data_IF_383379323427
#
_entry.id   IF_383379323427
#
_cell.length_a   1.000
_cell.length_b   1.000
_cell.length_c   1.000
_cell.angle_alpha   90.00
_cell.angle_beta   90.00
_cell.angle_gamma   90.00
#
_symmetry.space_group_name_H-M   'P 1'
#
loop_
_entity.id
_entity.type
_entity.pdbx_description
1 polymer ?
#
# COMPACT_ATOMS: atom_id res chain seq x y z
N UNK A 1 -23.18 14.36 19.22
CA UNK A 1 -21.83 14.77 18.90
C UNK A 1 -21.02 16.18 18.57
N UNK A 2 -22.48 17.62 18.92
CA UNK A 2 -22.36 19.01 18.47
C UNK A 2 -21.27 19.16 19.99
N UNK A 3 -21.23 18.94 20.73
CA UNK A 3 -20.63 19.29 22.42
C UNK A 3 -19.11 18.89 22.31
N UNK A 4 -18.51 17.99 21.60
CA UNK A 4 -17.14 17.28 21.87
C UNK A 4 -16.22 18.28 20.75
N UNK A 5 -17.07 19.12 19.64
CA UNK A 5 -16.21 19.98 18.67
C UNK A 5 -16.55 21.80 19.29
N UNK A 6 -17.51 21.91 20.18
CA UNK A 6 -17.16 22.85 21.30
C UNK A 6 -16.18 22.42 22.25
N UNK A 7 -16.03 22.33 22.76
CA UNK A 7 -14.76 22.09 23.90
C UNK A 7 -13.08 21.53 23.06
N UNK A 8 -13.12 21.23 22.06
CA UNK A 8 -11.92 21.32 21.03
C UNK A 8 -11.76 23.26 20.80
N UNK A 9 -12.47 23.41 19.99
CA UNK A 9 -12.74 25.08 19.36
C UNK A 9 -12.44 25.91 20.71
N UNK A 10 -13.04 25.65 22.00
CA UNK A 10 -12.54 26.59 23.27
C UNK A 10 -11.04 26.64 23.59
N UNK A 11 -10.42 25.18 23.39
CA UNK A 11 -9.21 25.17 24.14
C UNK A 11 -8.43 25.61 22.98
N UNK A 12 -8.72 25.57 22.18
CA UNK A 12 -7.62 26.82 20.75
C UNK A 12 -7.63 28.08 20.73
N UNK A 13 -9.13 28.37 21.16
CA UNK A 13 -8.89 29.75 21.59
C UNK A 13 -8.37 30.72 22.83
N UNK A 14 -8.28 29.99 23.71
CA UNK A 14 -7.76 29.82 25.09
C UNK A 14 -5.77 30.23 24.71
N UNK A 15 -5.58 29.48 23.79
CA UNK A 15 -3.76 29.87 23.70
C UNK A 15 -3.96 30.94 22.80
N UNK A 16 -4.56 31.40 21.89
CA UNK A 16 -4.18 32.18 21.28
C UNK A 16 -4.18 34.02 21.68
N UNK A 17 -5.01 34.22 22.96
CA UNK A 17 -5.47 35.28 23.65
C UNK A 17 -4.45 35.36 24.98
N UNK A 18 -3.74 34.68 25.22
CA UNK A 18 -3.04 34.54 26.39
C UNK A 18 -1.15 35.14 26.16
N UNK A 19 -0.75 35.91 24.86
CA UNK A 19 0.07 36.28 24.37
C UNK A 19 0.16 37.54 24.28
N UNK A 20 -0.01 38.66 25.11
CA UNK A 20 -0.20 40.16 25.10
C UNK A 20 0.09 40.27 26.71
N UNK A 21 1.57 40.96 27.16
CA UNK A 21 1.89 41.78 28.09
C UNK A 21 3.29 41.41 28.56
N UNK A 22 4.01 42.38 28.62
CA UNK A 22 5.76 42.35 29.32
C UNK A 22 6.74 42.61 28.68
N UNK A 23 7.31 43.87 28.00
CA UNK A 23 8.66 44.04 27.62
C UNK A 23 9.12 43.93 29.59
N UNK A 24 10.30 43.41 29.13
CA UNK A 24 11.78 44.59 30.05
C UNK A 24 12.66 43.64 29.72
N UNK A 25 14.23 43.76 30.36
CA UNK A 25 15.47 43.85 29.31
C UNK A 25 16.01 43.00 29.30
N UNK A 26 16.97 42.74 28.54
CA UNK A 26 18.47 41.97 28.59
C UNK A 26 19.56 42.62 28.50
N UNK A 27 20.35 42.18 29.32
CA UNK A 27 21.59 42.34 29.16
C UNK A 27 22.62 42.14 28.21
N UNK A 28 23.20 43.01 27.34
CA UNK A 28 25.06 42.44 26.54
C UNK A 28 25.08 41.26 26.15
N UNK A 29 25.29 41.65 25.40
CA UNK A 29 26.68 40.74 24.03
C UNK A 29 27.83 40.30 24.27
N UNK A 30 28.38 39.50 24.19
CA UNK A 30 29.74 39.71 23.95
C UNK A 30 30.00 37.92 22.80
N UNK A 31 31.04 38.67 22.21
CA UNK A 31 31.78 38.33 20.62
C UNK A 31 32.72 37.43 21.69
N UNK A 32 32.77 36.42 20.82
CA UNK A 32 34.34 35.72 20.64
C UNK A 32 34.98 35.71 19.11
N UNK A 33 36.19 35.88 19.26
CA UNK A 33 36.71 37.18 17.94
C UNK A 33 37.07 35.60 16.84
N UNK A 34 36.88 36.08 15.66
CA UNK A 34 37.52 35.34 14.69
C UNK A 34 38.90 35.70 14.54
N UNK A 35 39.97 34.09 14.04
CA UNK A 35 40.62 34.05 13.45
C UNK A 35 41.24 32.97 12.81
N UNK A 36 41.21 32.39 11.70
CA UNK A 36 41.92 32.84 10.80
C UNK A 36 43.46 32.41 10.55
N UNK A 37 43.48 31.30 9.53
CA UNK A 37 45.02 31.27 8.66
C UNK A 37 44.90 29.36 8.32
N UNK A 38 43.96 29.25 7.07
CA UNK A 38 45.45 29.20 6.06
C UNK A 38 45.31 27.37 5.37
N UNK A 39 44.91 26.93 4.37
CA UNK A 39 45.21 25.97 3.85
C UNK A 39 47.01 25.42 3.37
N UNK A 40 47.14 24.37 3.05
CA UNK A 40 47.30 23.96 1.55
C UNK A 40 47.21 22.66 1.50
N UNK A 41 46.50 23.04 0.04
CA UNK A 41 46.55 22.05 -1.34
C UNK A 41 48.09 22.03 -1.70
N UNK A 42 48.92 21.38 -2.81
CA UNK A 42 48.04 20.09 -3.27
C UNK A 42 48.96 19.13 -3.61
N UNK A 43 48.58 17.53 -3.57
CA UNK A 43 49.29 17.24 -5.21
C UNK A 43 48.32 15.91 -5.60
N UNK A 44 48.06 15.61 -5.98
CA UNK A 44 48.07 14.48 -7.41
C UNK A 44 48.97 13.25 -6.80
N UNK A 45 48.08 12.15 -7.35
CA UNK A 45 48.82 10.78 -7.14
C UNK A 45 47.49 9.63 -7.70
N UNK A 46 46.98 9.17 -8.83
CA UNK A 46 46.73 7.78 -8.56
C UNK A 46 47.72 7.18 -9.27
N UNK A 47 47.56 5.42 -8.56
CA UNK A 47 46.92 4.62 -9.45
C UNK A 47 46.56 3.87 -8.65
N UNK A 48 46.09 2.22 -10.11
CA UNK A 48 46.27 0.95 -9.21
C UNK A 48 44.90 0.47 -10.03
N UNK A 49 44.02 -0.41 -10.53
CA UNK A 49 43.15 -1.49 -10.64
C UNK A 49 43.89 -2.33 -10.21
N UNK A 50 42.82 -3.26 -9.46
CA UNK A 50 43.47 -4.76 -9.45
C UNK A 50 41.88 -5.20 -8.67
N UNK A 51 41.48 -6.50 -9.17
CA UNK A 51 40.81 -6.75 -10.18
C UNK A 51 39.57 -7.59 -10.13
N UNK A 52 38.27 -7.73 -11.08
CA UNK A 52 37.07 -8.65 -10.72
C UNK A 52 38.08 -9.76 -9.92
N UNK A 53 36.52 -9.90 -8.84
CA UNK A 53 35.73 -11.07 -8.88
C UNK A 53 34.78 -12.06 -9.08
N UNK A 54 35.04 -12.62 -10.08
CA UNK A 54 34.43 -13.28 -10.86
C UNK A 54 32.96 -13.84 -9.68
N UNK A 55 31.85 -13.38 -9.29
CA UNK A 55 30.89 -13.78 -8.88
C UNK A 55 30.59 -15.11 -9.69
N UNK A 56 30.78 -16.21 -8.85
CA UNK A 56 30.33 -17.86 -9.19
C UNK A 56 28.74 -17.99 -9.15
N UNK A 57 28.39 -17.61 -10.07
CA UNK A 57 26.93 -17.67 -10.20
C UNK A 57 26.17 -19.25 -9.61
N UNK A 58 25.69 -19.34 -8.52
CA UNK A 58 24.98 -20.21 -7.71
C UNK A 58 23.72 -20.81 -8.96
N UNK A 59 24.04 -22.33 -8.96
CA UNK A 59 22.78 -22.90 -10.05
C UNK A 59 21.87 -22.49 -10.17
N UNK A 60 20.74 -22.03 -10.69
CA UNK A 60 19.67 -21.42 -10.58
C UNK A 60 18.86 -23.07 -11.06
N UNK A 61 18.18 -23.12 -9.76
CA UNK A 61 17.25 -24.54 -10.56
C UNK A 61 16.08 -24.38 -11.05
N UNK A 62 16.27 -24.41 -12.83
CA UNK A 62 15.31 -23.75 -13.62
C UNK A 62 13.84 -24.61 -13.14
N UNK A 63 12.92 -24.27 -12.82
CA UNK A 63 11.66 -24.39 -12.36
C UNK A 63 11.15 -25.25 -13.57
N UNK A 64 10.53 -26.25 -13.76
CA UNK A 64 10.03 -26.54 -14.91
C UNK A 64 9.76 -26.04 -15.86
N UNK A 65 9.67 -25.59 -17.01
CA UNK A 65 8.52 -24.77 -18.20
C UNK A 65 7.55 -25.07 -17.91
N UNK A 66 6.46 -24.04 -17.76
CA UNK A 66 5.22 -24.33 -17.64
C UNK A 66 4.45 -24.69 -19.10
N UNK A 67 3.47 -25.52 -19.26
CA UNK A 67 3.45 -26.63 -20.27
C UNK A 67 2.33 -25.21 -21.02
N UNK A 68 2.77 -25.32 -22.70
CA UNK A 68 2.11 -24.41 -23.49
C UNK A 68 0.46 -24.78 -23.28
N UNK A 69 -0.39 -23.51 -23.13
CA UNK A 69 -1.43 -23.92 -23.35
C UNK A 69 -2.12 -23.38 -24.78
N UNK A 70 -3.52 -24.49 -25.13
CA UNK A 70 -3.51 -24.02 -26.11
C UNK A 70 -4.32 -22.10 -26.08
N UNK A 71 -4.24 -21.66 -27.26
CA UNK A 71 -4.69 -20.28 -27.51
C UNK A 71 -5.58 -19.96 -27.47
N UNK A 72 -6.38 -19.12 -26.61
CA UNK A 72 -7.62 -18.62 -26.04
C UNK A 72 -8.20 -18.32 -27.92
N UNK A 73 -7.93 -18.54 -29.07
CA UNK A 73 -8.71 -18.30 -30.10
C UNK A 73 -8.89 -20.09 -30.68
N UNK A 74 -8.96 -21.09 -30.13
CA UNK A 74 -9.27 -21.84 -30.52
C UNK A 74 -10.96 -22.03 -30.20
N UNK A 75 -12.13 -22.07 -31.10
CA UNK A 75 -13.34 -22.76 -30.38
C UNK A 75 -12.83 -23.82 -29.87
N UNK A 76 -14.52 -24.15 -28.24
CA UNK A 76 -14.72 -25.26 -27.85
C UNK A 76 -14.98 -26.20 -28.88
N UNK A 77 -14.97 -27.63 -28.37
CA UNK A 77 -15.22 -28.53 -29.09
C UNK A 77 -16.80 -28.43 -28.60
N UNK A 78 -17.77 -28.82 -29.49
CA UNK A 78 -19.19 -29.37 -29.01
C UNK A 78 -19.52 -30.60 -27.65
N UNK A 79 -19.21 -30.45 -26.30
CA UNK A 79 -19.57 -31.34 -25.22
C UNK A 79 -18.23 -30.87 -24.78
N UNK A 80 -17.38 -30.04 -24.73
CA UNK A 80 -16.11 -29.73 -24.31
C UNK A 80 -16.58 -28.72 -22.92
N UNK A 81 -17.04 -28.06 -23.17
CA UNK A 81 -17.43 -27.17 -22.22
C UNK A 81 -18.44 -27.46 -20.72
N UNK A 82 -19.25 -28.44 -21.12
CA UNK A 82 -19.34 -28.93 -19.63
C UNK A 82 -18.62 -29.75 -19.16
N UNK A 83 -17.71 -30.76 -19.64
CA UNK A 83 -16.55 -31.61 -19.19
C UNK A 83 -15.65 -30.32 -19.02
N UNK A 84 -15.59 -29.57 -19.17
CA UNK A 84 -14.28 -28.62 -18.53
C UNK A 84 -14.60 -27.68 -17.67
N UNK A 85 -16.06 -27.43 -17.35
CA UNK A 85 -16.90 -27.15 -16.04
C UNK A 85 -16.70 -27.99 -14.70
N UNK A 86 -16.78 -29.06 -14.82
CA UNK A 86 -16.80 -30.14 -14.07
C UNK A 86 -15.23 -30.03 -13.56
N UNK A 87 -14.17 -29.93 -14.89
CA UNK A 87 -12.77 -29.90 -14.01
C UNK A 87 -12.26 -28.78 -13.48
N UNK A 88 -12.67 -27.59 -13.72
CA UNK A 88 -12.86 -26.45 -13.03
C UNK A 88 -13.33 -27.06 -11.87
N UNK A 89 -14.48 -27.00 -11.20
CA UNK A 89 -15.12 -26.97 -10.16
C UNK A 89 -14.40 -28.03 -9.35
N UNK A 90 -13.49 -29.34 -9.49
CA UNK A 90 -12.88 -30.13 -9.32
C UNK A 90 -11.68 -29.11 -8.72
N UNK A 91 -10.98 -28.55 -9.77
CA UNK A 91 -9.83 -28.27 -9.62
C UNK A 91 -9.82 -27.03 -8.39
N UNK A 92 -10.86 -25.77 -8.21
CA UNK A 92 -10.94 -25.30 -7.17
C UNK A 92 -10.89 -25.79 -6.34
N UNK A 93 -11.67 -27.14 -5.78
CA UNK A 93 -11.79 -27.75 -4.45
C UNK A 93 -10.47 -27.71 -3.58
N UNK A 94 -9.61 -28.62 -5.09
CA UNK A 94 -8.19 -29.18 -4.81
C UNK A 94 -7.30 -27.77 -4.94
N UNK A 95 -7.66 -27.13 -5.36
CA UNK A 95 -6.71 -25.64 -5.24
C UNK A 95 -6.99 -25.26 -3.34
N UNK A 96 -8.14 -25.00 -3.13
CA UNK A 96 -8.69 -24.94 -1.37
C UNK A 96 -8.17 -25.78 -1.29
N UNK A 97 -7.71 -27.35 -1.40
CA UNK A 97 -7.27 -27.98 -0.34
C UNK A 97 -5.96 -27.95 -0.28
N UNK A 98 -5.24 -27.28 -0.77
CA UNK A 98 -3.99 -26.76 -1.04
C UNK A 98 -2.89 -27.37 -1.94
N UNK A 99 -4.26 -28.68 -2.80
CA UNK A 99 -3.07 -29.64 -3.71
C UNK A 99 -3.01 -29.04 -4.83
N UNK A 100 -2.27 -28.13 -4.96
CA UNK A 100 -1.70 -27.41 -6.11
C UNK A 100 -1.55 -27.86 -7.37
N UNK A 101 -0.58 -28.94 -7.32
CA UNK A 101 0.06 -29.83 -8.57
C UNK A 101 -1.44 -30.36 -9.32
N UNK A 102 -2.40 -31.23 -8.20
CA UNK A 102 -3.32 -31.55 -8.79
C UNK A 102 -4.39 -30.86 -9.96
N UNK A 103 -4.33 -29.64 -8.50
CA UNK A 103 -5.78 -28.50 -9.34
C UNK A 103 -5.12 -27.17 -10.29
N UNK A 104 -4.01 -27.41 -10.61
CA UNK A 104 -3.01 -27.22 -11.53
C UNK A 104 -3.57 -27.92 -13.51
N UNK A 105 -3.12 -29.65 -12.87
CA UNK A 105 -3.27 -30.12 -14.08
C UNK A 105 -5.17 -30.53 -14.87
N UNK A 106 -6.21 -29.90 -13.36
CA UNK A 106 -7.49 -30.26 -13.82
C UNK A 106 -7.72 -29.16 -14.48
N UNK A 107 -6.84 -27.70 -13.95
CA UNK A 107 -6.81 -26.18 -14.88
C UNK A 107 -6.87 -26.54 -15.95
N UNK A 108 -5.64 -27.26 -16.63
CA UNK A 108 -4.96 -27.35 -17.59
C UNK A 108 -6.04 -28.22 -18.30
N UNK A 109 -6.51 -29.17 -18.19
CA UNK A 109 -6.83 -30.33 -18.89
C UNK A 109 -8.60 -29.09 -19.07
N UNK A 110 -9.36 -28.27 -18.10
CA UNK A 110 -10.29 -28.11 -18.49
C UNK A 110 -9.88 -26.63 -19.55
N UNK A 111 -8.73 -25.92 -19.67
CA UNK A 111 -8.16 -25.22 -20.80
C UNK A 111 -8.11 -25.75 -22.16
N UNK A 112 -7.53 -27.32 -22.03
CA UNK A 112 -7.97 -28.13 -22.91
C UNK A 112 -8.90 -28.03 -23.95
N UNK A 113 -10.04 -27.98 -23.01
CA UNK A 113 -11.31 -29.07 -23.26
C UNK A 113 -12.17 -28.12 -23.53
N UNK A 114 -11.77 -26.59 -22.76
CA UNK A 114 -12.44 -25.82 -23.80
C UNK A 114 -11.55 -24.18 -23.35
N UNK A 115 -10.69 -23.87 -24.91
CA UNK A 115 -9.85 -22.96 -24.41
C UNK A 115 -10.12 -21.31 -24.30
N UNK A 116 -11.27 -21.42 -24.40
CA UNK A 116 -12.00 -19.69 -24.24
C UNK A 116 -12.64 -19.71 -22.55
N UNK A 117 -12.90 -21.04 -21.56
CA UNK A 117 -12.84 -20.60 -20.25
C UNK A 117 -12.31 -19.96 -19.68
N UNK A 118 -12.92 -18.28 -19.36
CA UNK A 118 -11.63 -17.49 -18.68
C UNK A 118 -11.85 -18.02 -17.19
N UNK A 119 -13.00 -18.96 -16.84
CA UNK A 119 -12.56 -19.30 -15.13
C UNK A 119 -11.54 -20.04 -15.21
N UNK A 120 -11.51 -21.63 -15.73
CA UNK A 120 -10.49 -22.24 -16.02
C UNK A 120 -8.42 -21.25 -16.31
N UNK A 121 -8.59 -20.58 -16.56
CA UNK A 121 -7.69 -19.70 -17.25
C UNK A 121 -6.91 -18.64 -15.49
N UNK A 122 -8.07 -18.47 -14.89
CA UNK A 122 -7.93 -17.78 -13.57
C UNK A 122 -7.67 -18.69 -12.73
N UNK A 123 -8.00 -19.96 -12.74
CA UNK A 123 -7.93 -20.66 -11.31
C UNK A 123 -6.36 -21.38 -11.45
N UNK A 124 -6.17 -21.43 -12.89
CA UNK A 124 -4.51 -21.56 -13.00
C UNK A 124 -3.50 -20.42 -12.94
N UNK A 125 -4.01 -19.45 -12.79
CA UNK A 125 -3.12 -18.26 -12.88
C UNK A 125 -3.11 -17.84 -10.86
N UNK A 126 -4.21 -18.30 -10.63
CA UNK A 126 -4.05 -18.07 -8.89
C UNK A 126 -3.70 -19.23 -8.43
N UNK A 127 -3.02 -20.60 -8.88
CA UNK A 127 -2.35 -21.18 -8.60
C UNK A 127 -1.11 -21.47 -9.10
N UNK A 128 -0.28 -20.58 -10.23
CA UNK A 128 1.05 -19.80 -10.49
C UNK A 128 1.02 -18.90 -9.58
N UNK A 129 0.30 -18.47 -9.25
CA UNK A 129 0.70 -17.32 -8.02
C UNK A 129 1.02 -17.76 -6.87
N UNK A 130 0.11 -19.19 -6.37
CA UNK A 130 0.54 -19.74 -4.90
C UNK A 130 2.09 -20.65 -4.86
N UNK A 131 2.26 -20.81 -6.56
CA UNK A 131 3.56 -21.62 -6.46
C UNK A 131 4.90 -20.88 -6.60
N UNK A 132 4.09 -19.67 -6.58
CA UNK A 132 5.84 -18.24 -7.03
C UNK A 132 6.43 -18.21 -8.35
N UNK A 133 5.17 -18.35 -9.35
CA UNK A 133 5.83 -18.83 -10.59
C UNK A 133 4.54 -17.24 -11.41
N UNK A 134 5.46 -16.15 -11.16
CA UNK A 134 4.99 -14.88 -12.14
C UNK A 134 4.30 -14.45 -13.30
N UNK A 135 5.48 -15.27 -13.75
CA UNK A 135 5.25 -15.05 -15.02
C UNK A 135 4.40 -16.02 -15.76
N UNK A 136 3.84 -17.26 -15.59
CA UNK A 136 3.00 -18.05 -15.95
C UNK A 136 1.44 -17.45 -15.26
N UNK A 137 1.78 -17.18 -14.29
CA UNK A 137 0.44 -16.24 -13.76
C UNK A 137 0.02 -15.17 -14.29
N UNK A 138 0.66 -14.33 -14.66
CA UNK A 138 0.45 -12.86 -15.38
C UNK A 138 -0.02 -13.54 -16.74
N UNK A 139 0.18 -14.55 -17.73
CA UNK A 139 -0.18 -15.32 -19.04
C UNK A 139 -1.45 -15.17 -18.71
N UNK A 140 -1.90 -16.06 -18.01
CA UNK A 140 -3.35 -16.73 -17.51
C UNK A 140 -4.36 -15.70 -16.86
N UNK A 141 -3.71 -14.96 -16.06
CA UNK A 141 -4.91 -13.71 -16.08
C UNK A 141 -4.95 -12.71 -17.18
N UNK A 142 -3.69 -12.55 -17.98
CA UNK A 142 -4.02 -11.62 -19.11
C UNK A 142 -5.06 -12.67 -20.15
N UNK A 143 -4.70 -14.31 -20.31
CA UNK A 143 -5.87 -14.30 -21.11
C UNK A 143 -7.10 -14.26 -20.38
N UNK A 144 -7.42 -14.65 -19.64
CA UNK A 144 -8.69 -14.86 -19.02
C UNK A 144 -9.12 -13.26 -18.77
N UNK A 145 -8.34 -12.25 -18.59
CA UNK A 145 -9.50 -10.87 -18.93
C UNK A 145 -10.05 -10.48 -20.43
N UNK A 146 -8.61 -11.26 -21.14
CA UNK A 146 -9.49 -11.14 -22.81
C UNK A 146 -11.03 -12.00 -23.15
N UNK A 147 -10.49 -12.89 -22.67
CA UNK A 147 -12.12 -14.14 -22.93
C UNK A 147 -13.11 -13.11 -21.86
N UNK A 148 -13.21 -12.82 -20.56
CA UNK A 148 -14.01 -12.07 -20.41
C UNK A 148 -13.38 -11.02 -18.95
N UNK A 149 -13.71 -9.89 -20.32
CA UNK A 149 -12.97 -8.85 -18.76
C UNK A 149 -14.01 -8.49 -17.13
N UNK A 150 -14.71 -8.90 -17.42
CA UNK A 150 -16.16 -8.70 -16.12
C UNK A 150 -15.24 -9.86 -15.06
N UNK A 151 -14.40 -10.64 -14.96
CA UNK A 151 -13.18 -11.11 -13.94
C UNK A 151 -12.62 -10.55 -13.47
N UNK A 152 -12.98 -9.87 -12.33
CA UNK A 152 -12.31 -8.26 -11.84
C UNK A 152 -11.11 -8.92 -10.60
N UNK A 153 -11.24 -10.32 -10.71
CA UNK A 153 -10.28 -10.99 -9.68
C UNK A 153 -8.56 -11.12 -10.31
N UNK A 154 -9.26 -11.58 -11.63
CA UNK A 154 -8.00 -11.26 -12.37
C UNK A 154 -7.15 -9.98 -13.09
N UNK A 155 -8.04 -8.54 -13.11
CA UNK A 155 -7.81 -7.66 -12.98
C UNK A 155 -6.47 -7.17 -11.43
N UNK A 156 -7.36 -7.90 -10.36
CA UNK A 156 -6.79 -7.67 -8.93
C UNK A 156 -5.64 -8.04 -8.82
N UNK A 157 -5.44 -9.67 -9.84
CA UNK A 157 -4.80 -10.72 -9.23
C UNK A 157 -3.20 -9.74 -10.40
N UNK A 158 -3.32 -9.19 -11.83
CA UNK A 158 -2.57 -8.86 -12.66
C UNK A 158 -1.78 -7.24 -11.70
N UNK A 159 -2.50 -6.26 -11.40
CA UNK A 159 -2.17 -5.54 -10.77
C UNK A 159 -1.11 -5.51 -9.83
N UNK A 160 -1.40 -6.36 -9.14
CA UNK A 160 -0.47 -7.24 -7.71
C UNK A 160 0.57 -7.97 -8.29
N UNK A 161 0.69 -8.10 -9.62
CA UNK A 161 1.83 -9.23 -10.03
C UNK A 161 2.57 -8.16 -11.01
N UNK A 162 2.29 -7.25 -11.56
CA UNK A 162 3.04 -5.91 -12.24
C UNK A 162 3.39 -5.11 -11.12
N UNK A 163 2.85 -5.33 -10.45
CA UNK A 163 3.23 -3.94 -9.00
C UNK A 163 4.95 -4.80 -8.86
N UNK A 164 4.63 -6.23 -8.53
CA UNK A 164 5.71 -6.93 -7.86
C UNK A 164 6.80 -6.94 -9.09
N UNK A 165 7.11 -7.32 -10.62
CA UNK A 165 7.45 -7.23 -11.32
C UNK A 165 8.39 -5.90 -11.82
N UNK A 166 7.60 -4.97 -11.44
CA UNK A 166 7.89 -3.13 -11.50
C UNK A 166 7.64 -2.80 -12.62
N UNK A 167 6.41 -3.74 -13.58
CA UNK A 167 6.66 -2.82 -14.61
C UNK A 167 5.17 -2.24 -14.40
N UNK A 168 5.32 -0.61 -13.62
CA UNK A 168 4.37 0.84 -13.33
C UNK A 168 3.12 0.44 -14.29
N UNK A 169 3.66 0.19 -15.77
CA UNK A 169 2.66 0.90 -16.79
C UNK A 169 1.38 0.01 -16.54
N UNK A 170 2.22 -0.98 -17.39
CA UNK A 170 0.98 -2.44 -17.11
C UNK A 170 -0.24 -2.13 -15.90
N UNK A 171 0.69 -1.79 -14.65
CA UNK A 171 -0.30 -2.07 -13.17
C UNK A 171 -1.06 -1.07 -13.48
N UNK A 172 -0.58 0.15 -14.13
CA UNK A 172 -1.05 1.05 -13.75
C UNK A 172 -2.93 1.22 -14.88
N UNK A 173 -2.35 0.47 -16.19
CA UNK A 173 -3.36 -0.01 -16.91
C UNK A 173 -4.00 -1.03 -16.84
N UNK A 174 -4.02 -2.24 -15.76
CA UNK A 174 -4.81 -2.99 -15.10
C UNK A 174 -5.64 -2.57 -13.80
N UNK A 175 -5.10 -1.18 -13.14
CA UNK A 175 -5.82 -0.99 -12.56
C UNK A 175 -6.67 -0.01 -12.65
N UNK A 176 -6.62 0.82 -13.79
CA UNK A 176 -7.55 1.80 -14.43
C UNK A 176 -8.89 0.69 -15.00
N UNK A 177 -8.30 -0.11 -15.84
CA UNK A 177 -9.32 -0.90 -15.76
C UNK A 177 -10.33 -1.67 -14.81
N UNK A 178 -9.98 -1.97 -13.54
CA UNK A 178 -10.49 -2.42 -12.41
C UNK A 178 -11.54 -1.46 -12.51
N UNK A 179 -10.81 -0.40 -11.81
CA UNK A 179 -11.55 1.06 -11.52
C UNK A 179 -12.96 1.15 -12.60
N UNK A 180 -12.59 1.07 -13.66
CA UNK A 180 -13.57 1.36 -14.42
C UNK A 180 -14.78 0.74 -14.64
N UNK A 181 -14.53 -0.86 -14.50
CA UNK A 181 -15.33 -1.98 -14.57
C UNK A 181 -16.30 -1.80 -13.32
N UNK A 182 -15.33 -1.35 -12.07
CA UNK A 182 -16.40 -0.77 -10.57
C UNK A 182 -17.41 -0.08 -11.03
N UNK A 183 -16.59 1.05 -11.61
CA UNK A 183 -17.75 2.69 -11.79
C UNK A 183 -18.99 1.90 -12.85
N UNK A 184 -18.52 1.19 -13.63
CA UNK A 184 -20.02 0.78 -14.88
C UNK A 184 -20.79 0.06 -13.54
N UNK A 185 -20.06 -1.06 -12.29
CA UNK A 185 -21.63 -1.30 -11.63
C UNK A 185 -22.13 -2.94 -12.08
N UNK A 186 -21.60 -3.07 -13.61
CA UNK A 186 -22.06 -4.66 -13.93
C UNK A 186 -21.69 -5.61 -13.49
N UNK A 187 -20.97 -5.45 -12.37
CA UNK A 187 -20.50 -7.02 -11.86
C UNK A 187 -21.02 -7.52 -10.74
N UNK A 188 -21.57 -7.04 -9.74
CA UNK A 188 -22.04 -7.40 -8.41
C UNK A 188 -20.78 -7.59 -7.16
N UNK A 189 -20.75 -8.75 -7.46
CA UNK A 189 -19.84 -8.94 -6.66
C UNK A 189 -18.28 -7.85 -6.69
N UNK A 190 -18.18 -7.27 -7.62
CA UNK A 190 -17.35 -5.85 -7.62
C UNK A 190 -18.01 -5.07 -7.00
N UNK A 191 -19.47 -4.65 -7.73
CA UNK A 191 -20.21 -3.38 -7.17
C UNK A 191 -20.30 -2.86 -5.39
N UNK A 192 -20.57 -4.51 -5.02
CA UNK A 192 -20.32 -4.52 -3.36
C UNK A 192 -19.10 -4.73 -2.59
N UNK A 193 -18.02 -5.19 -3.45
CA UNK A 193 -16.92 -4.64 -2.76
C UNK A 193 -16.65 -3.39 -2.59
N UNK A 194 -15.58 -3.06 -1.27
CA UNK A 194 -15.21 -2.15 -0.57
C UNK A 194 -13.67 -1.74 -1.13
N UNK A 195 -13.32 -2.67 -1.27
CA UNK A 195 -11.84 -2.82 -1.42
C UNK A 195 -10.97 -4.27 -1.93
N UNK A 196 -10.17 -4.41 -2.55
CA UNK A 196 -8.68 -5.25 -3.06
C UNK A 196 -7.51 -5.19 -2.61
N UNK A 197 -7.30 -6.25 -2.67
CA UNK A 197 -5.84 -6.20 -2.13
C UNK A 197 -5.03 -5.74 -3.93
N UNK A 198 -4.39 -4.92 -3.28
CA UNK A 198 -3.85 -3.84 -4.08
C UNK A 198 -2.07 -4.24 -4.59
N UNK A 199 -1.77 -5.04 -3.68
CA UNK A 199 -0.02 -5.18 -3.20
C UNK A 199 0.37 -5.99 -2.16
N UNK A 200 1.20 -6.92 -2.42
CA UNK A 200 1.97 -7.74 -0.81
C UNK A 200 3.54 -7.73 -1.51
N UNK A 201 4.00 -7.48 -0.09
CA UNK A 201 5.24 -6.99 -0.33
C UNK A 201 5.96 -7.76 1.37
N UNK A 202 7.37 -8.08 1.11
CA UNK A 202 8.03 -8.36 2.41
C UNK A 202 8.94 -6.63 2.60
N UNK A 203 8.49 -6.86 4.03
CA UNK A 203 9.43 -5.46 4.74
C UNK A 203 9.98 -6.25 6.37
N UNK A 204 11.24 -5.96 6.55
CA UNK A 204 11.66 -5.97 7.97
C UNK A 204 11.47 -7.86 8.32
N UNK A 205 11.87 -8.86 7.24
CA UNK A 205 11.11 -10.10 7.26
C UNK A 205 9.50 -10.24 7.79
N UNK A 206 8.94 -9.43 8.01
CA UNK A 206 7.62 -9.52 7.73
C UNK A 206 6.71 -9.30 6.70
N UNK A 207 5.37 -10.03 6.68
CA UNK A 207 4.86 -9.89 5.37
C UNK A 207 4.13 -8.70 5.11
N UNK A 208 3.73 -8.36 4.42
CA UNK A 208 2.46 -6.91 4.06
C UNK A 208 2.08 -7.37 3.39
N UNK A 209 0.38 -7.04 3.81
CA UNK A 209 -0.70 -7.07 2.74
C UNK A 209 -1.08 -6.00 2.46
N UNK A 210 -1.45 -5.39 1.52
CA UNK A 210 -2.15 -3.82 1.25
C UNK A 210 -3.15 -4.20 0.15
N UNK A 211 -4.09 -3.51 1.30
CA UNK A 211 -5.48 -3.21 0.42
C UNK A 211 -5.84 -1.40 0.36
N UNK A 212 -6.42 -1.34 -0.70
CA UNK A 212 -6.85 -0.39 -1.93
C UNK A 212 -8.56 -0.04 -1.36
N UNK A 213 -9.14 0.48 -0.80
CA UNK A 213 -10.44 0.78 -1.03
C UNK A 213 -11.10 1.77 -2.50
N UNK A 214 -12.00 1.26 -3.17
CA UNK A 214 -12.24 1.53 -4.10
C UNK A 214 -13.20 2.75 -4.27
N UNK A 215 -13.58 3.62 -2.55
CA UNK A 215 -14.75 4.55 -2.70
C UNK A 215 -14.14 4.46 -1.08
N UNK A 216 -12.90 5.53 -0.61
CA UNK A 216 -13.03 5.75 0.98
C UNK A 216 -14.32 6.69 1.24
N UNK A 217 -15.32 6.09 1.84
CA UNK A 217 -15.99 6.49 2.59
C UNK A 217 -16.75 6.96 3.86
N UNK A 218 -17.61 7.68 4.74
CA UNK A 218 -17.85 7.86 5.97
C UNK A 218 -16.63 9.04 6.51
N UNK A 219 -17.01 9.30 8.03
CA UNK A 219 -15.95 10.69 8.10
C UNK A 219 -14.47 10.44 8.52
N UNK A 220 -14.11 8.86 8.01
CA UNK A 220 -12.55 8.70 8.40
C UNK A 220 -12.35 7.85 7.25
N UNK A 221 -12.39 8.47 5.99
CA UNK A 221 -11.95 7.58 4.55
C UNK A 221 -10.73 7.09 4.76
N UNK A 222 -10.39 5.82 4.42
CA UNK A 222 -9.06 4.90 4.29
C UNK A 222 -8.55 4.77 2.91
N UNK A 223 -7.75 5.64 2.24
CA UNK A 223 -7.75 4.50 1.38
C UNK A 223 -6.39 4.06 1.21
N UNK A 224 -5.94 3.74 1.63
CA UNK A 224 -5.01 2.66 1.96
C UNK A 224 -4.30 1.60 3.28
N UNK A 225 -4.98 0.40 3.62
CA UNK A 225 -4.25 0.02 4.71
C UNK A 225 -3.34 -0.95 4.21
N UNK A 226 -2.30 -1.12 5.14
CA UNK A 226 -1.00 -1.74 5.24
C UNK A 226 -1.37 -2.74 6.33
N UNK A 227 -1.46 -3.91 6.40
CA UNK A 227 -1.83 -5.23 7.35
C UNK A 227 -0.24 -5.57 7.18
N UNK A 228 0.22 -5.58 8.54
CA UNK A 228 1.92 -5.76 9.13
C UNK A 228 1.74 -7.17 9.89
N UNK A 229 2.02 -8.36 8.45
CA UNK A 229 1.72 -9.77 9.70
C UNK A 229 2.89 -10.31 9.98
N UNK A 230 3.28 -11.51 11.16
CA UNK A 230 4.08 -11.44 11.85
C UNK A 230 5.24 -12.36 10.97
N UNK A 231 6.45 -12.59 11.03
CA UNK A 231 7.89 -13.75 10.51
C UNK A 231 6.66 -14.81 9.86
N UNK A 232 5.86 -15.36 11.25
CA UNK A 232 5.06 -17.04 10.28
C UNK A 232 4.15 -16.24 9.47
N UNK A 233 3.54 -14.82 9.16
CA UNK A 233 2.39 -14.94 8.27
C UNK A 233 1.21 -14.70 8.91
N UNK A 234 1.06 -14.63 10.14
CA UNK A 234 -0.11 -14.26 11.32
C UNK A 234 -0.64 -13.34 11.40
N UNK A 235 -1.73 -12.61 11.41
CA UNK A 235 -2.27 -11.39 11.58
C UNK A 235 -1.88 -10.42 12.77
N UNK A 236 -1.35 -9.40 12.76
CA UNK A 236 -0.89 -8.61 14.11
C UNK A 236 -2.06 -7.52 13.87
N UNK A 237 -2.27 -6.91 15.09
CA UNK A 237 -2.46 -5.64 15.05
C UNK A 237 -1.73 -4.20 14.68
N UNK A 238 -0.42 -4.33 13.96
CA UNK A 238 0.14 -3.97 13.63
C UNK A 238 -0.14 -3.64 12.04
N UNK A 239 -0.65 -2.16 11.64
CA UNK A 239 -1.01 -2.00 10.84
C UNK A 239 -0.67 -0.27 10.21
N UNK A 240 -0.29 0.09 9.75
CA UNK A 240 -0.13 1.21 8.72
C UNK A 240 -1.53 1.54 8.08
N UNK A 241 -1.87 3.05 7.79
CA UNK A 241 -3.29 3.50 7.02
C UNK A 241 -2.79 4.95 6.39
N UNK A 242 -2.88 4.83 5.15
CA UNK A 242 -2.55 6.46 4.62
C UNK A 242 -4.74 6.42 4.68
N UNK A 243 -4.93 8.04 5.10
CA UNK A 243 -6.37 8.36 5.11
C UNK A 243 -6.71 10.15 4.89
N UNK A 244 -7.40 10.41 5.17
CA UNK A 244 -8.14 11.73 5.03
C UNK A 244 -8.85 11.97 5.97
N UNK A 245 -9.05 12.92 7.02
CA UNK A 245 -10.31 12.93 8.00
C UNK A 245 -10.95 13.99 7.92
N UNK A 246 -12.56 14.11 7.62
CA UNK A 246 -13.05 14.71 7.45
C UNK A 246 -12.78 16.03 8.25
N UNK A 247 -12.76 16.28 9.55
CA UNK A 247 -12.24 16.96 10.60
C UNK A 247 -10.98 17.64 10.27
N UNK A 248 -10.43 16.89 10.53
CA UNK A 248 -8.93 17.18 10.30
C UNK A 248 -8.13 18.35 8.89
N UNK A 249 -9.31 17.87 7.71
CA UNK A 249 -9.53 18.65 6.29
C UNK A 249 -9.75 20.13 7.03
N UNK A 250 -11.03 20.26 7.66
CA UNK A 250 -11.93 21.16 7.91
C UNK A 250 -10.46 22.69 9.06
N UNK A 251 -10.01 21.57 10.02
CA UNK A 251 -9.15 22.42 10.86
C UNK A 251 -7.83 22.66 10.09
N UNK A 252 -7.19 22.45 8.62
CA UNK A 252 -6.05 22.23 8.16
C UNK A 252 -6.91 23.50 7.62
N UNK A 253 -7.86 23.59 7.25
CA UNK A 253 -8.51 24.62 5.72
C UNK A 253 -8.58 26.31 6.76
N UNK A 254 -9.00 26.01 7.64
CA UNK A 254 -9.22 27.05 8.52
C UNK A 254 -7.70 27.51 9.27
N UNK A 255 -6.69 26.99 9.33
CA UNK A 255 -5.43 27.51 9.75
C UNK A 255 -4.58 27.88 8.33
N UNK A 256 -5.63 27.46 7.30
CA UNK A 256 -4.96 27.60 5.79
C UNK A 256 -3.66 27.13 5.62
N UNK A 257 -3.68 26.19 6.00
CA UNK A 257 -2.65 24.88 5.94
C UNK A 257 -2.73 24.56 4.38
N UNK A 258 -4.14 24.07 3.86
CA UNK A 258 -4.69 23.58 2.39
C UNK A 258 -5.47 24.58 1.64
N UNK A 259 -5.95 24.21 0.83
CA UNK A 259 -6.82 25.43 -0.07
C UNK A 259 -7.91 24.35 0.64
N UNK A 260 -8.93 25.48 0.27
CA UNK A 260 -10.65 25.34 0.71
C UNK A 260 -11.40 24.15 -0.52
N UNK A 261 -10.59 23.39 -0.99
CA UNK A 261 -11.01 22.39 -2.79
C UNK A 261 -9.92 21.29 -2.23
N UNK A 262 -8.90 21.39 -1.39
CA UNK A 262 -7.16 20.55 -1.13
C UNK A 262 -7.72 20.07 0.23
N UNK A 263 -7.46 18.16 -0.15
CA UNK A 263 -7.12 17.50 1.12
C UNK A 263 -6.03 17.27 1.36
N UNK A 264 -5.72 17.11 3.07
CA UNK A 264 -4.68 16.76 3.56
C UNK A 264 -5.03 14.92 3.82
N UNK A 265 -4.10 14.47 3.43
CA UNK A 265 -3.84 12.85 3.91
C UNK A 265 -2.38 12.80 4.40
N UNK A 266 -2.82 11.75 5.45
CA UNK A 266 -2.22 11.33 6.60
C UNK A 266 -1.96 9.83 6.34
N UNK A 267 -0.38 9.51 6.69
CA UNK A 267 -0.29 8.16 7.00
C UNK A 267 0.26 7.99 8.28
N UNK A 268 -0.80 6.70 8.90
CA UNK A 268 -0.80 6.98 10.44
C UNK A 268 -0.62 5.01 10.99
N UNK A 269 0.23 4.96 12.05
CA UNK A 269 0.43 3.70 12.13
C UNK A 269 0.01 3.23 13.50
N UNK A 270 -1.00 2.31 13.35
CA UNK A 270 -1.31 1.53 14.96
C UNK A 270 -0.41 0.46 15.07
N UNK A 271 -0.08 0.15 16.68
CA UNK A 271 0.96 -1.16 16.96
C UNK A 271 -0.04 -1.91 17.93
N UNK A 272 0.47 -3.32 18.10
CA UNK A 272 0.00 -4.29 18.90
C UNK A 272 -0.30 -4.22 20.33
N UNK A 273 0.14 -2.77 21.25
CA UNK A 273 0.62 -2.42 22.53
C UNK A 273 -0.64 -1.66 22.33
N UNK A 274 -1.36 -1.00 21.22
CA UNK A 274 -2.20 -0.27 21.02
C UNK A 274 -1.67 1.09 20.90
N UNK A 275 -0.62 1.39 20.57
CA UNK A 275 0.13 2.52 20.23
C UNK A 275 -0.17 2.91 19.33
N UNK A 276 -0.51 4.21 19.04
CA UNK A 276 -0.74 4.98 18.00
C UNK A 276 0.09 5.78 17.52
N UNK A 277 0.33 6.09 16.08
CA UNK A 277 1.79 6.82 15.81
C UNK A 277 1.62 7.44 14.79
N UNK A 278 1.66 9.27 14.01
CA UNK A 278 1.31 9.80 13.14
C UNK A 278 2.86 9.77 12.46
N UNK A 279 3.09 9.94 10.94
CA UNK A 279 4.43 9.75 10.30
C UNK A 279 4.37 10.51 9.48
N UNK A 280 3.88 10.90 8.65
CA UNK A 280 3.49 12.20 7.54
C UNK A 280 2.30 12.55 6.89
N UNK A 281 1.96 13.76 6.24
CA UNK A 281 1.23 14.27 6.08
C UNK A 281 1.24 14.94 4.42
N UNK A 282 0.56 14.73 3.27
CA UNK A 282 0.67 15.04 2.30
C UNK A 282 -0.55 16.00 1.90
N UNK A 283 -0.41 16.79 0.72
CA UNK A 283 -1.23 18.45 0.31
C UNK A 283 -1.71 17.38 -0.80
N UNK A 284 -3.25 17.02 -1.33
CA UNK A 284 -3.42 16.15 -1.89
C UNK A 284 -3.32 14.79 -2.20
N UNK A 285 -3.72 13.98 -2.77
CA UNK A 285 -3.45 12.27 -2.74
C UNK A 285 -2.40 11.90 -3.50
N UNK A 286 -1.37 11.56 -2.53
CA UNK A 286 0.08 11.29 -2.42
C UNK A 286 0.42 10.02 -3.89
N UNK A 287 1.03 9.88 -4.39
CA UNK A 287 1.32 8.97 -5.57
C UNK A 287 1.59 7.31 -4.48
N UNK A 288 0.98 6.48 -4.98
CA UNK A 288 1.05 5.07 -3.50
C UNK A 288 2.15 4.55 -3.91
N UNK A 289 3.29 4.52 -4.97
CA UNK A 289 5.04 4.09 -4.91
C UNK A 289 5.65 4.78 -3.82
N UNK A 290 5.26 6.35 -3.41
CA UNK A 290 5.70 6.81 -2.48
C UNK A 290 5.25 6.80 -1.24
N UNK A 291 4.20 6.05 -1.02
CA UNK A 291 3.70 5.78 0.46
C UNK A 291 4.09 4.41 0.92
N UNK A 292 4.35 3.72 -0.40
CA UNK A 292 4.65 2.35 -0.23
C UNK A 292 6.11 2.40 0.17
N UNK A 293 7.08 3.50 -0.28
CA UNK A 293 8.62 3.47 0.39
C UNK A 293 8.60 3.52 1.46
N UNK A 294 7.80 4.92 1.74
CA UNK A 294 7.65 5.17 3.44
C UNK A 294 7.33 4.26 4.57
N UNK A 295 6.17 3.42 4.42
CA UNK A 295 5.33 2.35 5.13
C UNK A 295 6.81 1.21 5.35
N UNK A 296 7.71 1.17 4.13
CA UNK A 296 8.97 -0.05 4.16
C UNK A 296 9.91 0.97 5.43
N UNK A 297 10.21 1.89 5.11
CA UNK A 297 10.91 2.57 6.08
C UNK A 297 10.78 2.46 7.54
N UNK A 298 9.52 2.79 7.91
CA UNK A 298 8.83 2.92 9.19
C UNK A 298 8.97 1.60 9.25
N UNK A 299 8.65 -0.19 8.57
CA UNK A 299 8.42 -0.83 9.33
C UNK A 299 9.92 -1.93 9.19
N UNK A 300 10.85 -0.76 8.02
CA UNK A 300 12.38 -1.52 9.02
C UNK A 300 13.01 -0.66 9.90
N UNK A 301 12.02 0.73 10.55
CA UNK A 301 12.81 0.99 12.13
C UNK A 301 13.82 2.36 11.04
N UNK A 302 13.64 2.29 10.19
CA UNK A 302 14.54 3.69 9.45
C UNK A 302 13.90 4.94 9.47
N UNK A 303 12.69 4.81 9.16
CA UNK A 303 11.94 6.07 9.67
C UNK A 303 11.44 6.70 11.29
N UNK A 304 11.94 7.89 11.45
CA UNK A 304 11.46 8.29 12.80
C UNK A 304 10.52 8.52 12.86
N UNK A 305 9.74 8.81 14.37
CA UNK A 305 8.47 9.50 13.97
C UNK A 305 9.27 11.25 13.83
N UNK A 306 8.61 11.69 13.48
CA UNK A 306 8.34 13.50 13.04
C UNK A 306 9.18 13.98 14.51
N UNK A 307 10.15 13.90 15.35
CA UNK A 307 11.06 14.45 15.38
C UNK A 307 12.38 14.88 15.06
N UNK A 308 12.59 15.69 13.72
CA UNK A 308 13.59 15.82 12.93
C UNK A 308 13.67 15.79 11.10
N UNK A 309 13.81 16.66 10.64
CA UNK A 309 13.70 17.33 9.76
C UNK A 309 14.79 16.25 8.45
N UNK A 310 14.65 15.45 7.53
CA UNK A 310 15.16 14.98 6.40
C UNK A 310 15.04 16.34 5.14
N UNK A 311 16.29 16.83 5.12
CA UNK A 311 15.92 17.44 4.11
C UNK A 311 17.08 17.23 2.83
N UNK A 312 15.74 16.84 1.78
CA UNK A 312 15.90 16.75 0.47
C UNK A 312 14.79 16.63 -0.30
N UNK A 313 15.39 17.50 -1.18
CA UNK A 313 14.67 18.44 -2.38
C UNK A 313 13.96 18.15 -2.75
N UNK A 314 12.60 18.85 -2.46
CA UNK A 314 12.20 19.48 -3.34
C UNK A 314 10.16 18.74 -4.26
N UNK A 315 9.75 18.44 -3.27
CA UNK A 315 8.92 17.72 -3.73
C UNK A 315 7.60 18.53 -2.67
N UNK A 316 6.35 18.19 -3.06
CA UNK A 316 5.08 19.42 -2.02
C UNK A 316 4.95 18.37 -0.86
N UNK A 317 5.88 17.90 -0.14
CA UNK A 317 6.19 17.88 1.35
C UNK A 317 6.20 18.68 2.54
N UNK A 318 5.42 18.69 3.35
CA UNK A 318 5.27 19.20 4.48
C UNK A 318 6.24 18.81 5.10
N UNK A 319 7.57 19.05 5.01
CA UNK A 319 8.26 18.87 6.56
C UNK A 319 7.76 19.46 7.72
N UNK A 320 7.70 19.07 8.98
CA UNK A 320 6.99 19.85 10.12
C UNK A 320 8.88 20.64 10.81
N UNK A 321 7.70 22.12 10.73
CA UNK A 321 8.67 22.91 11.13
C UNK A 321 8.39 23.23 12.76
N UNK A 322 9.19 22.88 13.79
CA UNK A 322 9.03 23.13 15.28
C UNK A 322 8.66 24.60 15.96
N UNK A 323 9.03 25.65 15.08
CA UNK A 323 8.41 26.76 15.50
C UNK A 323 7.87 27.36 14.44
N UNK A 324 7.08 26.95 13.64
CA UNK A 324 5.53 27.05 13.06
C UNK A 324 4.50 27.37 14.05
N UNK A 325 4.23 26.96 15.32
CA UNK A 325 3.04 26.99 16.47
C UNK A 325 2.02 26.38 16.11
N UNK A 326 2.51 24.86 15.03
CA UNK A 326 2.13 23.96 14.46
C UNK A 326 2.33 22.71 15.65
N UNK A 327 2.18 23.36 16.85
CA UNK A 327 2.11 21.99 17.99
C UNK A 327 0.20 21.45 18.07
N UNK A 328 -0.45 22.21 17.27
CA UNK A 328 -1.98 22.16 17.40
C UNK A 328 -2.21 20.56 16.84
N UNK A 329 -1.83 20.41 15.22
CA UNK A 329 -2.87 19.63 14.65
C UNK A 329 -2.33 18.23 14.59
N UNK A 330 -0.94 17.78 15.08
CA UNK A 330 -0.34 16.57 15.51
C UNK A 330 -1.13 16.12 17.22
N UNK A 331 -0.79 16.92 17.81
CA UNK A 331 -1.99 16.59 19.15
C UNK A 331 -3.43 16.22 19.15
N UNK A 332 -4.21 16.85 18.17
CA UNK A 332 -5.22 17.27 17.73
C UNK A 332 -5.35 15.81 17.23
N UNK A 333 -4.67 15.03 16.24
CA UNK A 333 -4.55 13.81 15.72
C UNK A 333 -4.54 12.68 16.28
N UNK A 334 -3.56 12.81 17.80
CA UNK A 334 -3.54 11.83 18.60
C UNK A 334 -4.83 11.66 19.81
N UNK A 335 -5.52 13.40 19.89
CA UNK A 335 -6.67 13.24 20.55
C UNK A 335 -7.77 12.52 20.21
N UNK A 336 -7.71 13.13 19.05
CA UNK A 336 -9.21 12.27 18.17
C UNK A 336 -8.90 10.64 18.14
N UNK A 337 -7.76 10.32 18.25
CA UNK A 337 -7.61 8.51 17.63
C UNK A 337 -7.98 7.95 19.08
N UNK A 338 -7.70 8.83 20.38
CA UNK A 338 -7.07 8.98 21.72
C UNK A 338 -9.29 8.48 22.17
N UNK A 339 -9.62 9.62 21.86
CA UNK A 339 -11.26 9.68 21.91
C UNK A 339 -11.84 8.68 21.57
N UNK A 340 -11.58 8.49 20.15
CA UNK A 340 -12.26 7.19 19.40
C UNK A 340 -12.21 5.41 20.13
N UNK A 341 -11.19 5.69 20.34
CA UNK A 341 -10.69 4.33 21.81
C UNK A 341 -11.67 4.44 22.59
N UNK A 342 -11.48 5.57 23.32
CA UNK A 342 -12.68 5.37 24.17
C UNK A 342 -13.91 5.06 24.15
N UNK A 343 -14.13 5.66 23.01
CA UNK A 343 -15.71 5.60 22.19
C UNK A 343 -16.14 4.60 21.93
N UNK A 344 -15.24 3.69 21.39
CA UNK A 344 -15.32 2.17 20.57
C UNK A 344 -16.01 2.76 18.98
N UNK A 345 -15.60 3.85 18.68
CA UNK A 345 -15.87 4.53 17.57
C UNK A 345 -14.10 4.32 16.25
N UNK A 346 -13.62 3.78 16.86
CA UNK A 346 -12.51 3.53 15.99
C UNK A 346 -12.98 2.97 15.41
N UNK A 347 -13.89 2.14 13.66
CA UNK A 347 -14.09 1.20 13.24
C UNK A 347 -12.83 0.17 13.46
N UNK A 348 -13.10 -1.36 13.66
CA UNK A 348 -12.08 -2.14 13.71
C UNK A 348 -11.96 -2.41 12.39
N UNK A 349 -10.65 -2.22 11.82
CA UNK A 349 -10.36 -2.22 10.77
C UNK A 349 -10.67 -3.65 9.73
N UNK A 350 -11.50 -4.26 8.93
CA UNK A 350 -12.08 -5.20 8.71
C UNK A 350 -10.92 -5.98 8.48
N UNK A 351 -10.77 -7.06 8.54
CA UNK A 351 -9.92 -8.66 8.38
C UNK A 351 -9.43 -9.02 7.14
N UNK A 352 -8.14 -9.12 7.18
CA UNK A 352 -7.36 -9.21 5.65
C UNK A 352 -8.40 -10.33 5.68
N UNK A 353 -8.13 -11.02 3.70
CA UNK A 353 -9.13 -12.06 3.89
C UNK A 353 -8.18 -12.81 3.83
N UNK A 354 -8.58 -14.69 4.06
CA UNK A 354 -7.96 -15.23 4.49
C UNK A 354 -7.70 -15.91 3.48
N UNK A 355 -7.84 -16.03 2.22
CA UNK A 355 -7.17 -16.54 0.96
C UNK A 355 -5.91 -15.48 0.63
N UNK A 356 -5.98 -14.24 0.63
CA UNK A 356 -4.82 -12.80 0.85
C UNK A 356 -3.48 -13.31 1.33
N UNK A 357 -3.84 -14.18 2.89
CA UNK A 357 -2.86 -14.49 3.51
C UNK A 357 -2.06 -15.79 3.20
N UNK A 358 -3.03 -16.74 2.95
CA UNK A 358 -2.36 -17.87 2.07
C UNK A 358 -0.96 -17.58 1.22
N UNK A 359 -1.46 -16.76 0.16
CA UNK A 359 -0.28 -16.57 -0.65
C UNK A 359 0.98 -16.02 -0.59
N UNK A 360 2.21 -16.81 -0.83
CA UNK A 360 3.24 -16.68 -0.22
C UNK A 360 3.83 -15.19 -0.80
#
# INVERSE_FOLDING_TARGET
MRNALTCVLAAAWACAVGARGGEAPGPAEAEPPAAGTEAPAPSSTAPASAPAVSATSAPQVLAPAAPALPSAAAPAAAGGAAAAEAKVRQAVALRDAGKLDEALRLFIQAIQLDPTQAGARCGAGQVYQRKGLPKPAIEQFQAAVKLDPKEWRAWAALVQLQQAAGDVKARDTERAALLDLRRKGEVPSLKDAERYCRDRFTANRRKVIVYEYFEPRGERPVLYIFYVLDEKGRKTDYRLTLGSYVDLNLIAQQLKEVGPKERLFHLDGYYPDGTYRPFQRFRGEPPYDEVRRLCVQIITGRAGTTEGVTRGKQGPTLGWDPNSGAMGLAALLSAVVDADKKQGACPAAPEPDPEDITVP
#
